data_IF_563345705129
#
_entry.id   IF_563345705129
#
_cell.length_a   1.000
_cell.length_b   1.000
_cell.length_c   1.000
_cell.angle_alpha   90.00
_cell.angle_beta   90.00
_cell.angle_gamma   90.00
#
_symmetry.space_group_name_H-M   'P 1'
#
loop_
_entity.id
_entity.type
_entity.pdbx_description
1 polymer ?
#
# COMPACT_ATOMS: atom_id res chain seq x y z
N UNK A 1 18.99 2.39 10.55
CA UNK A 1 18.88 1.95 8.93
C UNK A 1 19.10 3.06 8.12
N UNK A 2 18.58 4.22 8.51
CA UNK A 2 18.97 5.54 8.16
C UNK A 2 20.27 6.12 7.93
N UNK A 3 21.05 5.21 8.62
CA UNK A 3 22.62 6.06 8.36
C UNK A 3 23.54 5.35 7.49
N UNK A 4 22.87 4.41 6.71
CA UNK A 4 23.77 4.02 5.67
C UNK A 4 23.20 4.43 4.33
N UNK A 5 21.97 5.04 4.27
CA UNK A 5 21.80 5.93 3.12
C UNK A 5 23.16 7.35 2.78
N UNK A 6 23.36 7.80 4.51
CA UNK A 6 24.27 8.86 4.27
C UNK A 6 25.34 8.27 4.01
N UNK A 7 26.02 7.28 4.20
CA UNK A 7 27.60 7.03 4.51
C UNK A 7 28.03 5.96 3.46
N UNK A 8 27.29 5.45 2.46
CA UNK A 8 27.48 4.68 1.40
C UNK A 8 27.01 4.85 0.03
N UNK A 9 26.17 6.25 -0.19
CA UNK A 9 25.53 6.32 -1.91
C UNK A 9 26.36 5.58 -2.80
N UNK A 10 27.65 5.09 -2.85
CA UNK A 10 28.24 4.57 -4.21
C UNK A 10 27.80 2.90 -4.14
N UNK A 11 27.81 2.26 -2.71
CA UNK A 11 27.24 0.47 -2.20
C UNK A 11 26.41 0.12 -1.66
N UNK A 12 25.56 1.49 -1.70
CA UNK A 12 23.75 1.02 -1.36
C UNK A 12 23.25 2.17 -2.58
N UNK A 13 22.74 1.39 -3.57
CA UNK A 13 22.75 2.17 -5.01
C UNK A 13 21.07 2.85 -4.70
N UNK A 14 20.74 3.70 -5.82
CA UNK A 14 19.54 4.06 -6.06
C UNK A 14 18.29 2.54 -6.04
N UNK A 15 18.55 1.69 -6.69
CA UNK A 15 18.21 0.40 -6.92
C UNK A 15 17.33 0.01 -5.55
N UNK A 16 18.45 -0.36 -4.79
CA UNK A 16 18.03 -0.67 -3.54
C UNK A 16 17.25 0.43 -2.09
N UNK A 17 17.75 1.65 -2.34
CA UNK A 17 16.69 2.69 -1.77
C UNK A 17 15.10 2.64 -2.17
N UNK A 18 15.14 2.71 -3.98
CA UNK A 18 13.36 2.42 -4.28
C UNK A 18 13.10 1.15 -4.29
N UNK A 19 13.32 0.03 -4.36
CA UNK A 19 13.04 -0.95 -4.04
C UNK A 19 12.54 -1.47 -2.65
N UNK A 20 13.37 -0.87 -1.66
CA UNK A 20 12.68 -1.52 -0.17
C UNK A 20 11.84 -0.36 0.32
N UNK A 21 11.65 1.06 -0.12
CA UNK A 21 10.95 1.90 -0.17
C UNK A 21 9.70 1.57 -0.65
N UNK A 22 9.40 0.44 -2.05
CA UNK A 22 8.51 0.31 -2.56
C UNK A 22 8.02 -1.01 -1.70
N UNK A 23 8.83 -1.87 -1.18
CA UNK A 23 8.25 -3.21 -0.41
C UNK A 23 7.71 -2.28 0.86
N UNK A 24 8.07 -2.00 1.69
CA UNK A 24 7.59 -1.06 2.89
C UNK A 24 6.16 -0.71 2.41
N UNK A 25 5.91 -0.07 1.96
CA UNK A 25 4.93 0.60 1.05
C UNK A 25 3.59 -0.57 0.95
N UNK A 26 4.03 -1.70 0.12
CA UNK A 26 3.53 -2.64 -0.24
C UNK A 26 3.21 -3.31 1.41
N UNK A 27 4.13 -3.77 2.08
CA UNK A 27 3.87 -4.52 3.10
C UNK A 27 3.02 -3.81 4.11
N UNK A 28 3.08 -2.58 4.65
CA UNK A 28 1.96 -1.78 5.26
C UNK A 28 0.82 -1.80 4.82
N UNK A 29 0.45 -1.38 3.18
CA UNK A 29 -1.16 -1.92 2.74
C UNK A 29 -1.45 -3.05 2.82
N UNK A 30 -0.40 -4.71 2.54
CA UNK A 30 -1.00 -5.54 2.98
C UNK A 30 -1.01 -5.88 4.47
N UNK A 31 -0.48 -5.09 5.68
CA UNK A 31 -0.97 -5.31 7.05
C UNK A 31 -2.28 -4.69 7.22
N UNK A 32 -2.57 -3.55 6.57
CA UNK A 32 -3.91 -2.74 6.52
C UNK A 32 -5.18 -3.35 5.90
N UNK A 33 -4.96 -4.00 5.17
CA UNK A 33 -6.29 -5.03 4.39
C UNK A 33 -6.35 -6.47 5.41
N UNK A 34 -5.42 -6.73 5.65
CA UNK A 34 -5.29 -7.81 6.39
C UNK A 34 -6.00 -7.86 8.37
N UNK A 35 -5.66 -6.40 8.75
CA UNK A 35 -6.34 -5.89 10.14
C UNK A 35 -7.94 -6.17 9.74
N UNK A 36 -8.77 -6.65 8.67
CA UNK A 36 -9.64 -6.70 9.00
C UNK A 36 -10.40 -7.99 9.06
N UNK A 37 -9.91 -9.11 8.48
CA UNK A 37 -9.92 -10.72 8.13
C UNK A 37 -9.46 -11.21 10.12
N UNK A 38 -8.31 -10.05 10.69
CA UNK A 38 -7.80 -10.53 11.71
C UNK A 38 -8.87 -10.72 12.95
N UNK A 39 -9.29 -9.10 12.61
CA UNK A 39 -10.46 -8.75 13.65
C UNK A 39 -11.60 -10.03 13.44
N UNK A 40 -12.27 -10.12 12.27
CA UNK A 40 -13.49 -11.26 12.37
C UNK A 40 -12.51 -12.61 12.94
N UNK A 41 -11.34 -13.41 12.76
CA UNK A 41 -10.92 -14.28 13.44
C UNK A 41 -10.60 -14.69 14.65
N UNK A 42 -10.24 -13.42 15.12
CA UNK A 42 -10.07 -13.17 16.74
C UNK A 42 -10.43 -12.38 17.38
N UNK A 43 -12.03 -12.00 17.33
CA UNK A 43 -12.97 -11.03 17.24
C UNK A 43 -12.72 -10.65 19.55
N UNK A 44 -12.70 -11.75 20.42
CA UNK A 44 -12.55 -12.12 21.46
C UNK A 44 -11.36 -11.52 22.05
N UNK A 45 -10.48 -10.91 21.56
CA UNK A 45 -9.14 -10.87 21.88
C UNK A 45 -8.68 -8.93 21.66
N UNK A 46 -8.64 -8.89 22.68
CA UNK A 46 -8.03 -7.26 23.12
C UNK A 46 -7.12 -6.58 22.16
N UNK A 47 -6.07 -6.94 21.55
CA UNK A 47 -5.07 -7.41 20.80
C UNK A 47 -5.28 -6.70 19.38
N UNK A 48 -6.74 -7.73 19.14
CA UNK A 48 -7.38 -7.59 17.46
C UNK A 48 -8.05 -6.48 17.64
N UNK A 49 -8.52 -5.93 18.86
CA UNK A 49 -9.40 -4.55 18.99
C UNK A 49 -8.52 -3.73 18.61
N UNK A 50 -7.34 -3.84 19.90
CA UNK A 50 -6.51 -2.53 19.30
C UNK A 50 -5.84 -2.79 17.96
N UNK A 51 -4.94 -3.47 17.23
CA UNK A 51 -4.81 -3.49 15.78
C UNK A 51 -6.55 -2.66 14.93
N UNK A 52 -7.38 -2.67 15.19
CA UNK A 52 -8.53 -2.34 14.50
C UNK A 52 -8.26 -1.14 14.49
N UNK A 53 -8.13 -0.07 15.90
CA UNK A 53 -8.04 0.98 16.49
C UNK A 53 -6.45 1.49 15.22
N UNK A 54 -5.57 1.33 14.98
CA UNK A 54 -4.16 1.74 14.50
C UNK A 54 -4.61 1.30 12.66
N UNK A 55 -5.64 0.21 12.57
CA UNK A 55 -5.84 0.43 10.63
C UNK A 55 -5.57 1.77 10.01
N UNK A 56 -5.73 2.74 10.35
CA UNK A 56 -5.62 4.06 9.92
C UNK A 56 -4.21 4.46 9.90
N UNK A 57 -3.77 4.82 11.19
CA UNK A 57 -2.34 5.05 10.84
C UNK A 57 -1.47 4.06 10.35
N UNK A 58 -1.72 2.75 10.34
CA UNK A 58 -0.50 1.56 9.44
C UNK A 58 -1.22 2.29 7.95
N UNK A 59 -2.35 2.57 7.64
CA UNK A 59 -2.80 3.20 5.98
C UNK A 59 -1.83 4.24 5.65
N UNK A 60 -2.06 5.23 6.48
CA UNK A 60 -1.22 6.44 6.22
C UNK A 60 0.47 6.28 6.25
N UNK A 61 0.79 5.74 6.96
CA UNK A 61 2.24 5.11 6.95
C UNK A 61 2.46 4.37 5.51
N UNK A 62 1.65 3.54 5.12
CA UNK A 62 1.51 3.06 3.87
C UNK A 62 1.75 4.29 2.74
N UNK A 63 0.78 4.90 2.75
CA UNK A 63 0.94 6.32 2.06
C UNK A 63 2.53 7.19 2.13
N UNK A 64 2.99 7.11 3.61
CA UNK A 64 4.18 7.62 3.46
C UNK A 64 5.36 6.99 3.20
N UNK A 65 5.37 5.75 3.41
CA UNK A 65 6.51 5.18 2.14
C UNK A 65 6.24 4.78 0.69
N UNK A 66 4.96 5.16 -0.06
CA UNK A 66 4.72 4.93 -1.46
C UNK A 66 4.94 6.77 -1.77
N UNK A 67 4.83 8.08 -0.94
CA UNK A 67 4.72 9.11 -1.26
C UNK A 67 6.87 9.48 -1.57
N UNK A 68 7.19 8.93 -0.48
CA UNK A 68 8.69 8.60 -0.18
C UNK A 68 9.52 7.66 -1.57
N UNK A 69 8.89 7.08 -1.73
CA UNK A 69 9.27 6.01 -3.35
C UNK A 69 9.05 6.56 -3.91
N UNK A 70 8.02 7.54 -4.41
CA UNK A 70 8.11 8.27 -5.60
C UNK A 70 9.12 9.67 -5.81
N UNK A 71 8.70 10.19 -4.18
CA UNK A 71 9.80 11.03 -4.31
C UNK A 71 11.28 10.53 -4.81
N UNK A 72 11.81 9.15 -4.55
CA UNK A 72 13.06 9.00 -5.09
C UNK A 72 13.10 8.46 -6.61
N UNK A 73 12.18 8.32 -7.07
CA UNK A 73 12.19 8.13 -8.51
C UNK A 73 12.12 9.66 -9.15
N UNK A 74 11.19 10.02 -8.35
CA UNK A 74 11.30 11.99 -8.81
C UNK A 74 12.50 12.33 -9.24
N UNK A 75 13.32 12.24 -8.43
CA UNK A 75 15.09 12.81 -7.75
C UNK A 75 15.45 12.40 -8.34
N UNK A 76 15.72 11.27 -9.34
CA UNK A 76 16.58 10.63 -10.15
C UNK A 76 16.84 11.06 -11.21
N UNK A 77 14.84 11.94 -11.52
CA UNK A 77 14.96 12.12 -13.44
C UNK A 77 14.78 13.37 -13.50
N UNK A 78 15.79 13.82 -14.23
CA UNK A 78 16.39 14.66 -15.22
C UNK A 78 15.30 16.16 -15.59
N UNK A 79 14.53 15.74 -15.83
CA UNK A 79 13.23 16.41 -16.28
C UNK A 79 11.25 16.36 -16.14
N UNK A 80 11.06 17.05 -16.36
CA UNK A 80 9.53 16.58 -15.87
C UNK A 80 8.84 15.65 -17.81
N UNK A 81 9.97 16.07 -18.53
CA UNK A 81 9.51 15.34 -19.85
C UNK A 81 10.14 14.00 -20.05
N UNK A 82 10.93 13.74 -19.18
CA UNK A 82 11.17 12.21 -18.98
C UNK A 82 10.84 11.40 -18.06
N UNK A 83 9.93 12.22 -17.16
CA UNK A 83 9.00 11.27 -16.79
C UNK A 83 7.51 11.02 -17.02
N UNK A 84 7.34 12.71 -18.29
CA UNK A 84 6.09 12.15 -18.79
C UNK A 84 6.02 10.94 -19.75
N UNK A 85 7.01 10.97 -20.30
CA UNK A 85 7.57 10.14 -21.55
C UNK A 85 7.52 8.33 -21.20
N UNK A 86 7.60 8.31 -20.08
CA UNK A 86 8.03 6.96 -19.12
C UNK A 86 7.03 6.47 -18.70
N UNK A 87 5.60 7.69 -18.11
CA UNK A 87 4.40 7.35 -17.70
C UNK A 87 3.39 6.46 -17.90
N UNK A 88 3.41 6.20 -19.18
CA UNK A 88 2.84 5.10 -19.80
C UNK A 88 3.18 3.65 -19.95
N UNK A 89 4.46 3.60 -19.28
CA UNK A 89 5.13 2.12 -19.40
C UNK A 89 4.64 1.54 -18.65
N UNK A 90 4.25 -0.41 -19.08
CA UNK A 90 3.63 -0.94 -18.26
C UNK A 90 3.87 -1.17 -16.94
N UNK A 91 4.93 -0.98 -16.76
CA UNK A 91 5.43 -1.82 -14.90
C UNK A 91 5.50 -0.02 -14.10
N UNK A 92 5.51 0.80 -15.01
CA UNK A 92 5.27 2.59 -14.35
C UNK A 92 3.63 2.68 -14.18
N UNK A 93 2.53 2.86 -15.34
CA UNK A 93 1.39 3.29 -15.11
C UNK A 93 0.89 2.64 -13.88
N UNK A 94 0.54 1.46 -13.47
CA UNK A 94 -0.04 0.98 -12.49
C UNK A 94 0.34 1.83 -11.16
N UNK A 95 2.10 2.58 -10.82
CA UNK A 95 1.95 3.14 -10.04
C UNK A 95 1.56 4.01 -9.38
N UNK A 96 1.48 5.10 -10.95
CA UNK A 96 0.70 5.97 -11.27
C UNK A 96 -0.28 6.44 -10.65
N UNK A 97 -1.76 5.57 -10.83
CA UNK A 97 -2.57 4.91 -11.02
C UNK A 97 -2.71 4.55 -9.40
N UNK A 98 -2.22 3.96 -8.71
CA UNK A 98 -2.36 3.40 -7.36
C UNK A 98 -2.01 4.74 -6.43
N UNK A 99 -0.99 5.75 -6.98
CA UNK A 99 -0.46 6.50 -6.04
C UNK A 99 -1.97 7.95 -6.36
N UNK A 100 -2.53 8.18 -7.14
CA UNK A 100 -3.64 9.09 -7.32
C UNK A 100 -4.41 8.61 -6.44
N UNK A 101 -5.28 6.89 -6.64
CA UNK A 101 -5.47 6.65 -5.68
C UNK A 101 -5.65 6.67 -4.08
N UNK A 102 -4.16 6.46 -3.59
CA UNK A 102 -3.66 6.71 -2.65
C UNK A 102 -4.11 8.43 -1.99
N UNK A 103 -3.27 9.26 -3.05
CA UNK A 103 -3.73 10.45 -1.97
C UNK A 103 -4.90 10.77 -1.95
N UNK A 104 -5.92 10.95 -2.12
CA UNK A 104 -7.38 11.10 -1.71
C UNK A 104 -7.87 10.29 -0.01
N UNK A 105 -7.07 9.00 -0.56
CA UNK A 105 -7.04 7.86 0.59
C UNK A 105 -6.60 8.68 2.24
N UNK A 106 -5.13 9.39 1.50
CA UNK A 106 -4.62 9.71 2.70
C UNK A 106 -5.35 10.83 3.39
N UNK A 107 -5.26 11.85 2.35
CA UNK A 107 -6.08 13.10 2.96
C UNK A 107 -7.23 13.03 3.59
N UNK A 108 -8.19 11.94 3.37
CA UNK A 108 -9.41 12.26 4.25
C UNK A 108 -9.26 10.85 4.86
N UNK A 109 -7.72 10.46 5.80
CA UNK A 109 -7.37 9.65 7.03
C UNK A 109 -7.32 10.14 7.66
N UNK A 110 -7.98 11.65 8.37
CA UNK A 110 -8.23 12.02 9.48
C UNK A 110 -9.76 12.16 10.19
N UNK A 111 -9.66 12.77 11.40
CA UNK A 111 -11.01 13.09 12.39
C UNK A 111 -11.40 13.86 11.74
N UNK A 112 -11.32 15.03 11.05
CA UNK A 112 -11.92 16.28 10.56
C UNK A 112 -13.10 15.64 9.38
N UNK A 113 -12.46 14.76 8.37
CA UNK A 113 -12.81 14.40 7.12
C UNK A 113 -13.56 13.12 7.12
N UNK A 114 -13.96 12.17 8.57
CA UNK A 114 -14.03 11.39 8.63
C UNK A 114 -15.64 11.53 9.55
N UNK A 115 -15.94 12.55 9.89
CA UNK A 115 -17.16 13.85 10.26
C UNK A 115 -18.13 14.46 8.95
N UNK A 116 -17.03 15.17 8.28
CA UNK A 116 -17.41 15.22 7.37
C UNK A 116 -18.37 14.49 6.21
N UNK A 117 -17.70 13.58 5.53
CA UNK A 117 -18.10 12.89 4.74
C UNK A 117 -18.86 11.67 4.91
N UNK A 118 -19.28 12.06 6.49
CA UNK A 118 -19.87 10.56 7.13
C UNK A 118 -20.22 9.06 6.29
N UNK A 119 -21.16 8.76 5.30
CA UNK A 119 -21.43 7.77 4.82
C UNK A 119 -20.56 7.80 3.57
N UNK A 120 -20.21 8.71 2.88
CA UNK A 120 -19.48 8.44 1.54
C UNK A 120 -17.78 8.45 2.02
N UNK A 121 -17.67 8.79 2.95
CA UNK A 121 -16.39 8.21 3.64
C UNK A 121 -15.67 6.84 3.32
N UNK A 122 -17.18 6.18 3.49
CA UNK A 122 -16.57 4.82 3.48
C UNK A 122 -16.76 4.36 1.69
N UNK A 123 -16.81 5.12 1.23
CA UNK A 123 -17.02 4.24 -0.21
C UNK A 123 -15.77 4.91 -1.33
N UNK A 124 -15.13 6.50 -0.56
CA UNK A 124 -13.76 6.44 -0.83
C UNK A 124 -13.02 5.61 -0.20
N UNK A 125 -12.79 5.24 1.07
CA UNK A 125 -12.41 4.47 1.78
C UNK A 125 -12.80 2.62 0.71
N UNK A 126 -13.28 2.43 0.09
CA UNK A 126 -13.01 1.21 -0.78
C UNK A 126 -12.32 1.23 -2.10
N UNK A 127 -11.56 2.33 -2.41
CA UNK A 127 -10.56 2.74 -3.07
C UNK A 127 -9.27 2.27 -2.99
N UNK A 128 -8.92 1.93 -1.90
CA UNK A 128 -8.05 0.90 -1.51
C UNK A 128 -7.90 -0.61 -2.00
N UNK A 129 -9.36 -1.03 -2.50
CA UNK A 129 -8.95 -2.18 -2.95
C UNK A 129 -8.61 -2.17 -4.67
N UNK A 130 -8.77 -1.42 -5.73
CA UNK A 130 -8.46 -1.17 -6.63
C UNK A 130 -6.84 -0.70 -6.55
N UNK A 131 -6.65 0.31 -5.63
CA UNK A 131 -5.12 0.87 -5.07
C UNK A 131 -4.54 -0.56 -5.08
N UNK A 132 -5.14 -1.46 -3.98
CA UNK A 132 -4.02 -2.21 -3.72
C UNK A 132 -3.45 -3.27 -4.66
N UNK A 133 -4.78 -3.51 -5.70
CA UNK A 133 -4.33 -4.58 -6.79
C UNK A 133 -3.70 -3.64 -7.87
N UNK A 134 -3.46 -2.24 -8.39
CA UNK A 134 -2.57 -1.65 -8.29
C UNK A 134 -1.02 -1.43 -8.50
N UNK A 135 -0.58 -1.50 -7.32
CA UNK A 135 0.27 -1.98 -5.77
C UNK A 135 1.01 -2.68 -6.00
N UNK A 136 0.05 -4.15 -6.36
CA UNK A 136 0.82 -5.31 -6.71
C UNK A 136 0.98 -5.59 -7.97
N UNK A 137 0.22 -5.14 -9.12
CA UNK A 137 0.53 -4.66 -10.17
C UNK A 137 1.66 -4.49 -10.66
N UNK A 138 2.31 -2.85 -10.35
CA UNK A 138 3.44 -2.78 -10.40
C UNK A 138 4.23 -3.16 -9.74
N UNK A 139 4.34 -3.62 -8.85
CA UNK A 139 5.36 -4.37 -7.55
C UNK A 139 6.19 -5.54 -8.53
N UNK A 140 4.87 -6.45 -9.47
CA UNK A 140 4.92 -7.50 -10.15
C UNK A 140 5.77 -7.02 -11.33
N UNK A 141 5.57 -6.38 -11.94
CA UNK A 141 6.34 -5.91 -13.52
C UNK A 141 7.35 -5.05 -13.00
N UNK A 142 8.02 -4.20 -12.27
CA UNK A 142 8.57 -3.77 -11.49
C UNK A 142 10.25 -4.58 -10.87
N UNK A 143 9.43 -5.73 -10.53
CA UNK A 143 10.53 -6.54 -9.50
C UNK A 143 11.66 -7.88 -11.08
N UNK A 144 12.43 -7.66 -10.41
CA UNK A 144 13.63 -8.18 -11.17
C UNK A 144 13.76 -9.69 -11.26
N UNK A 145 13.35 -10.24 -9.49
CA UNK A 145 12.71 -11.89 -9.59
C UNK A 145 11.11 -11.51 -9.06
N UNK A 146 10.42 -11.92 -10.10
CA UNK A 146 8.70 -11.85 -9.77
C UNK A 146 8.18 -13.14 -8.71
N UNK A 147 9.39 -14.07 -8.36
CA UNK A 147 8.89 -15.10 -7.18
C UNK A 147 8.36 -14.77 -5.79
N UNK A 148 9.32 -13.33 -5.50
CA UNK A 148 8.97 -12.72 -4.17
C UNK A 148 7.63 -12.27 -4.52
N UNK A 149 7.44 -11.38 -5.03
CA UNK A 149 6.14 -10.60 -5.68
C UNK A 149 4.97 -11.12 -5.77
N UNK A 150 5.66 -12.30 -6.41
CA UNK A 150 4.02 -13.80 -6.49
C UNK A 150 3.85 -14.10 -5.15
N UNK A 151 4.99 -14.47 -3.75
CA UNK A 151 4.84 -15.15 -2.79
C UNK A 151 3.70 -13.98 -1.97
N UNK A 152 4.16 -12.70 -1.95
CA UNK A 152 3.32 -11.78 -1.14
C UNK A 152 1.85 -11.79 -1.64
N UNK A 153 1.70 -11.79 -3.02
CA UNK A 153 0.74 -11.46 -3.78
C UNK A 153 -0.27 -12.98 -3.25
N UNK A 154 0.04 -14.18 -3.31
CA UNK A 154 -0.64 -15.23 -2.80
C UNK A 154 -0.85 -14.89 -1.38
N UNK A 155 -0.35 -14.76 -0.37
CA UNK A 155 -0.20 -14.20 0.79
C UNK A 155 -1.51 -13.30 0.86
N UNK A 156 -1.06 -12.28 0.18
CA UNK A 156 -2.43 -10.99 0.08
C UNK A 156 -4.35 -12.17 -0.47
N UNK A 157 -3.63 -12.50 -1.46
CA UNK A 157 -5.01 -13.67 -1.82
C UNK A 157 -5.92 -14.30 -1.18
N UNK A 158 -4.73 -15.22 -0.68
CA UNK A 158 -5.23 -15.61 1.20
C UNK A 158 -6.09 -14.98 1.80
N UNK A 159 -5.18 -14.54 2.52
CA UNK A 159 -6.02 -13.51 3.53
C UNK A 159 -7.25 -12.55 3.22
N UNK A 160 -7.47 -11.81 1.73
CA UNK A 160 -8.52 -11.44 1.78
C UNK A 160 -10.07 -12.82 1.46
N UNK A 161 -9.56 -13.76 0.64
CA UNK A 161 -10.11 -14.90 0.26
C UNK A 161 -10.83 -15.30 1.71
N UNK A 162 -10.04 -15.71 2.48
CA UNK A 162 -10.44 -15.76 4.31
C UNK A 162 -11.32 -14.94 4.59
N UNK A 163 -11.22 -13.25 4.36
CA UNK A 163 -12.01 -12.39 5.00
C UNK A 163 -13.09 -12.62 4.31
N UNK A 164 -13.20 -13.23 3.13
CA UNK A 164 -14.54 -12.91 2.52
C UNK A 164 -15.34 -14.08 3.08
N UNK A 165 -14.92 -15.42 3.25
CA UNK A 165 -15.70 -16.22 3.66
C UNK A 165 -15.93 -16.08 4.66
N UNK A 166 -15.37 -15.73 5.80
CA UNK A 166 -15.41 -15.37 7.14
C UNK A 166 -16.72 -14.16 7.39
N UNK A 167 -17.00 -13.19 6.29
CA UNK A 167 -17.69 -12.23 6.26
C UNK A 167 -19.31 -12.87 5.55
N UNK A 168 -19.12 -14.01 4.86
CA UNK A 168 -20.36 -14.36 4.65
C UNK A 168 -21.00 -15.42 5.15
N UNK A 169 -19.91 -16.14 6.11
CA UNK A 169 -20.50 -17.12 6.88
C UNK A 169 -21.17 -16.61 8.00
N UNK A 170 -20.79 -15.50 8.60
CA UNK A 170 -21.56 -14.60 9.81
C UNK A 170 -22.70 -13.48 9.16
N UNK A 171 -23.42 -13.48 8.07
CA UNK A 171 -24.77 -13.05 7.28
C UNK A 171 -25.16 -14.05 7.09
N UNK A 172 -25.19 -15.75 7.13
CA UNK A 172 -25.98 -16.44 7.61
C UNK A 172 -26.41 -16.68 8.94
N UNK A 173 -25.72 -16.57 9.53
CA UNK A 173 -25.99 -17.00 11.24
C UNK A 173 -26.55 -15.55 11.58
#
# INVERSE_FOLDING_TARGET
MCWRWIATPDLYGYGHAIADSGDWAAWLLLVTLAVTPIRLAFRKQKWAVWLMRRRRDIGVASFGYAAFHTGIYLWKKASLSAVLAEMSDAYLLPGWLAFALFVPLAATSNDIATRALKRSWKTLHRLVYPAAVLVFLHWVLSAFDPTTAWIHVGILVAIEGVRVVLQYRQRVT
#
